data_IF_241640423394
#
_entry.id   IF_241640423394
#
_cell.length_a   1.000
_cell.length_b   1.000
_cell.length_c   1.000
_cell.angle_alpha   90.00
_cell.angle_beta   90.00
_cell.angle_gamma   90.00
#
_symmetry.space_group_name_H-M   'P 1'
#
loop_
_entity.id
_entity.type
_entity.pdbx_description
1 polymer ?
#
# COMPACT_ATOMS: atom_id res chain seq x y z
N UNK A 1 -26.91 -9.39 29.65
CA UNK A 1 -27.02 -8.09 28.81
C UNK A 1 -26.46 -8.74 27.39
N UNK A 2 -27.18 -8.52 26.66
CA UNK A 2 -26.27 -9.14 25.60
C UNK A 2 -26.00 -7.75 24.69
N UNK A 3 -24.54 -8.09 24.42
CA UNK A 3 -23.41 -7.19 23.67
C UNK A 3 -24.30 -7.03 22.42
N UNK A 4 -24.72 -5.92 21.99
CA UNK A 4 -24.96 -4.83 20.67
C UNK A 4 -23.84 -5.25 20.48
N UNK A 5 -24.03 -5.86 18.98
CA UNK A 5 -22.87 -5.39 17.79
C UNK A 5 -22.23 -4.62 17.75
N UNK A 6 -22.04 -3.55 17.90
CA UNK A 6 -21.59 -2.03 17.20
C UNK A 6 -22.20 -1.78 15.88
N UNK A 7 -21.51 -2.63 14.87
CA UNK A 7 -21.55 -2.57 13.68
C UNK A 7 -22.55 -2.81 12.81
N UNK A 8 -23.34 -3.83 13.07
CA UNK A 8 -24.63 -4.04 12.50
C UNK A 8 -25.80 -3.50 12.75
N UNK A 9 -25.73 -2.22 13.78
CA UNK A 9 -27.14 -1.38 14.00
C UNK A 9 -26.74 -0.02 13.38
N UNK A 10 -24.85 0.12 13.19
CA UNK A 10 -24.57 1.48 13.02
C UNK A 10 -25.04 1.87 11.79
N UNK A 11 -25.46 0.80 10.69
CA UNK A 11 -26.44 1.60 9.28
C UNK A 11 -27.68 2.36 9.56
N UNK A 12 -28.38 1.79 10.47
CA UNK A 12 -29.46 2.08 11.26
C UNK A 12 -29.45 3.63 11.40
N UNK A 13 -28.65 3.88 12.30
CA UNK A 13 -28.83 5.38 12.72
C UNK A 13 -28.07 6.29 12.00
N UNK A 14 -27.11 5.94 11.09
CA UNK A 14 -26.37 6.83 9.97
C UNK A 14 -27.91 6.89 8.84
N UNK A 15 -28.57 5.59 8.49
CA UNK A 15 -29.66 6.24 7.61
C UNK A 15 -30.59 7.10 7.88
N UNK A 16 -31.13 7.51 9.70
CA UNK A 16 -31.97 8.33 9.90
C UNK A 16 -31.66 9.50 10.64
N UNK A 17 -30.37 9.64 10.43
CA UNK A 17 -29.10 10.75 10.43
C UNK A 17 -28.90 11.30 12.25
N UNK A 18 -28.73 10.17 13.08
CA UNK A 18 -28.78 10.19 14.27
C UNK A 18 -26.98 10.04 14.27
N UNK A 19 -26.23 11.10 15.23
CA UNK A 19 -25.03 11.29 15.41
C UNK A 19 -24.50 10.07 16.27
N UNK A 20 -23.95 9.21 16.34
CA UNK A 20 -23.72 7.77 16.69
C UNK A 20 -22.01 8.04 17.60
N UNK A 21 -22.00 8.17 18.68
CA UNK A 21 -20.78 8.50 19.33
C UNK A 21 -20.50 7.05 20.12
N UNK A 22 -19.08 6.80 20.57
CA UNK A 22 -18.71 5.11 20.62
C UNK A 22 -18.33 5.68 22.15
N UNK A 23 -18.39 5.25 22.85
CA UNK A 23 -17.29 5.58 24.37
C UNK A 23 -16.31 4.03 24.23
N UNK A 24 -15.09 4.81 25.08
CA UNK A 24 -14.30 3.20 25.31
C UNK A 24 -14.86 2.52 26.41
N UNK A 25 -14.54 0.87 26.37
CA UNK A 25 -15.18 0.53 27.53
C UNK A 25 -14.62 0.63 28.83
N UNK A 26 -15.84 0.69 30.01
CA UNK A 26 -15.97 0.86 31.18
C UNK A 26 -15.11 -0.17 31.63
N UNK A 27 -13.79 -0.47 32.12
CA UNK A 27 -13.49 -1.27 33.10
C UNK A 27 -13.33 -0.63 33.99
N UNK A 28 -14.09 -0.89 35.65
CA UNK A 28 -14.00 -0.31 36.57
C UNK A 28 -14.54 1.03 37.05
N UNK A 29 -15.44 0.85 37.17
CA UNK A 29 -16.39 1.88 38.06
C UNK A 29 -16.27 1.44 39.90
N UNK A 30 -15.20 2.28 40.07
CA UNK A 30 -15.65 2.52 42.11
C UNK A 30 -15.86 4.03 41.84
N UNK A 31 -16.72 3.55 43.41
CA UNK A 31 -17.51 4.65 43.81
C UNK A 31 -16.75 5.95 44.61
N UNK A 32 -15.37 6.24 44.84
CA UNK A 32 -14.90 6.56 45.23
C UNK A 32 -13.76 8.05 44.36
N UNK A 33 -14.10 8.00 43.17
CA UNK A 33 -13.52 9.14 42.01
C UNK A 33 -15.07 10.01 41.79
N UNK A 34 -16.06 10.10 42.52
CA UNK A 34 -17.12 11.41 42.41
C UNK A 34 -16.43 12.65 41.75
N UNK A 35 -15.08 13.45 42.27
CA UNK A 35 -15.05 14.24 42.45
C UNK A 35 -14.48 15.17 41.18
N UNK A 36 -13.23 14.05 40.45
CA UNK A 36 -12.81 14.53 39.00
C UNK A 36 -13.68 14.31 38.00
N UNK A 37 -13.97 14.90 37.01
CA UNK A 37 -13.90 14.80 35.46
C UNK A 37 -15.63 14.31 34.81
N UNK A 38 -16.38 14.76 35.06
CA UNK A 38 -17.34 15.19 33.78
C UNK A 38 -16.36 15.78 32.77
N UNK A 39 -15.72 16.89 32.98
CA UNK A 39 -14.96 17.24 31.46
C UNK A 39 -14.12 16.25 30.88
N UNK A 40 -13.40 15.55 31.47
CA UNK A 40 -12.33 14.34 30.79
C UNK A 40 -12.99 13.46 29.97
N UNK A 41 -14.23 13.26 30.95
CA UNK A 41 -15.02 12.29 30.05
C UNK A 41 -15.65 12.76 28.56
N UNK A 42 -15.82 13.99 28.68
CA UNK A 42 -16.56 14.88 27.08
C UNK A 42 -15.17 14.31 26.41
N UNK A 43 -13.93 14.44 26.54
CA UNK A 43 -12.98 14.38 26.01
C UNK A 43 -12.64 13.05 24.94
N UNK A 44 -13.40 11.95 26.07
CA UNK A 44 -13.19 10.68 25.14
C UNK A 44 -14.19 9.77 24.50
N UNK A 45 -14.99 10.60 24.22
CA UNK A 45 -16.00 10.54 23.29
C UNK A 45 -15.10 10.48 21.86
N UNK A 46 -14.72 9.22 21.41
CA UNK A 46 -14.66 9.31 19.77
C UNK A 46 -15.44 9.42 18.86
N UNK A 47 -15.33 9.81 17.78
CA UNK A 47 -16.19 10.00 16.51
C UNK A 47 -15.87 9.28 15.91
N UNK A 48 -17.04 7.89 15.18
CA UNK A 48 -17.13 6.90 14.79
C UNK A 48 -15.96 6.63 13.35
N UNK A 49 -14.80 5.85 13.39
CA UNK A 49 -13.97 6.15 12.32
C UNK A 49 -14.71 5.55 10.90
N UNK A 50 -14.11 6.29 9.71
CA UNK A 50 -14.09 5.81 8.41
C UNK A 50 -13.81 4.35 8.12
N UNK A 51 -12.78 3.92 8.85
CA UNK A 51 -12.61 2.35 9.02
C UNK A 51 -13.72 1.23 9.51
N UNK A 52 -14.92 1.72 10.56
CA UNK A 52 -16.28 1.12 11.36
C UNK A 52 -17.12 0.92 9.84
N UNK A 53 -16.74 1.89 8.95
CA UNK A 53 -17.50 1.63 7.95
C UNK A 53 -17.64 0.32 6.74
N UNK A 54 -16.48 -0.42 7.33
CA UNK A 54 -15.90 -1.22 6.45
C UNK A 54 -16.67 -2.74 6.80
N UNK A 55 -17.11 -2.72 7.72
CA UNK A 55 -17.47 -3.79 8.65
C UNK A 55 -16.69 -5.23 8.23
N UNK A 56 -15.35 -4.74 8.41
CA UNK A 56 -14.35 -6.08 8.37
C UNK A 56 -14.09 -6.87 9.43
N UNK A 57 -14.09 -8.37 9.63
CA UNK A 57 -13.34 -8.95 10.73
C UNK A 57 -12.08 -8.59 11.39
N UNK A 58 -11.47 -8.53 12.12
CA UNK A 58 -10.46 -8.49 11.90
C UNK A 58 -8.74 -9.71 11.79
N UNK A 59 -8.46 -9.54 11.29
CA UNK A 59 -7.36 -10.39 10.50
C UNK A 59 -6.40 -11.18 11.49
N UNK A 60 -6.57 -12.60 11.49
CA UNK A 60 -5.97 -13.67 12.35
C UNK A 60 -4.42 -14.00 11.30
N UNK A 61 -3.15 -13.66 11.52
CA UNK A 61 -2.35 -13.50 11.41
C UNK A 61 -1.40 -14.39 12.15
N UNK A 62 -0.58 -15.68 11.57
CA UNK A 62 0.36 -16.82 12.34
C UNK A 62 1.83 -15.47 12.82
N UNK A 63 1.63 -14.81 13.88
CA UNK A 63 2.36 -13.87 14.47
C UNK A 63 3.36 -14.90 14.95
N UNK A 64 3.63 -16.19 15.17
CA UNK A 64 4.66 -17.25 15.67
C UNK A 64 5.63 -17.39 14.46
N UNK A 65 5.08 -17.31 12.98
CA UNK A 65 5.89 -17.96 11.55
C UNK A 65 6.53 -15.72 12.07
N UNK A 66 5.55 -15.09 11.83
CA UNK A 66 6.03 -13.61 11.44
C UNK A 66 7.03 -13.44 12.45
N UNK A 67 7.01 -14.12 13.75
CA UNK A 67 8.12 -13.79 15.20
C UNK A 67 9.42 -14.59 14.63
N UNK A 68 9.62 -15.32 13.89
CA UNK A 68 10.19 -16.85 13.88
C UNK A 68 10.91 -15.94 12.59
N UNK A 69 10.43 -15.54 12.10
CA UNK A 69 11.01 -14.47 10.27
C UNK A 69 11.46 -13.42 10.74
N UNK A 70 11.45 -12.34 11.53
CA UNK A 70 12.01 -10.81 11.70
C UNK A 70 12.61 -10.89 13.74
N UNK A 71 12.54 -11.83 13.89
CA UNK A 71 13.15 -11.75 15.79
C UNK A 71 14.58 -11.75 15.31
N UNK A 72 15.42 -10.88 15.73
CA UNK A 72 16.60 -10.66 15.87
C UNK A 72 17.39 -10.24 14.12
N UNK A 73 16.81 -9.95 13.38
CA UNK A 73 17.06 -9.62 12.09
C UNK A 73 17.22 -8.28 11.93
N UNK A 74 18.49 -7.71 10.81
CA UNK A 74 18.30 -6.13 10.33
C UNK A 74 17.06 -6.13 9.20
N UNK A 75 16.20 -5.22 9.37
CA UNK A 75 14.90 -5.04 8.37
C UNK A 75 15.17 -3.66 8.13
N UNK A 76 15.52 -3.41 6.74
CA UNK A 76 15.00 -2.46 6.16
C UNK A 76 13.88 -1.89 5.37
N UNK A 77 13.59 -0.99 5.72
CA UNK A 77 11.99 -0.20 4.80
C UNK A 77 12.21 0.69 4.07
N UNK A 78 12.02 0.65 2.93
CA UNK A 78 12.27 2.12 1.99
C UNK A 78 11.22 2.17 1.55
N UNK A 79 10.72 3.63 1.55
CA UNK A 79 9.34 4.51 1.59
C UNK A 79 9.03 4.37 3.20
N UNK A 80 9.96 4.88 4.20
CA UNK A 80 9.57 4.42 5.72
C UNK A 80 8.24 5.24 6.47
N UNK A 81 8.42 6.54 5.65
CA UNK A 81 7.57 7.55 6.39
C UNK A 81 6.04 7.75 5.09
N UNK A 82 6.09 6.98 4.27
CA UNK A 82 4.98 6.62 3.45
C UNK A 82 3.60 6.10 4.15
N UNK A 83 2.42 5.83 3.94
CA UNK A 83 1.40 5.15 5.19
C UNK A 83 1.46 3.41 5.08
N UNK A 84 2.37 3.41 4.19
CA UNK A 84 1.94 1.64 4.29
C UNK A 84 3.68 1.65 5.03
N UNK A 85 4.82 2.07 4.91
CA UNK A 85 6.23 1.86 5.22
C UNK A 85 6.17 2.36 6.36
N UNK A 86 5.04 3.31 7.16
CA UNK A 86 5.40 3.54 8.64
C UNK A 86 4.70 2.63 9.49
N UNK A 87 3.55 1.78 8.76
CA UNK A 87 3.24 0.74 9.48
C UNK A 87 3.98 -0.21 9.55
N UNK A 88 4.23 -1.37 8.14
CA UNK A 88 5.21 -1.62 8.49
C UNK A 88 6.19 -1.93 9.43
N UNK A 89 7.06 -0.60 10.00
CA UNK A 89 7.77 -0.28 10.48
C UNK A 89 7.23 -0.67 11.83
N UNK A 90 6.11 -0.14 12.07
CA UNK A 90 5.38 -0.47 13.82
C UNK A 90 5.49 -1.46 13.92
N UNK A 91 4.87 -2.18 12.92
CA UNK A 91 3.92 -3.64 13.29
C UNK A 91 5.65 -4.55 13.27
N UNK A 92 6.84 -4.38 12.20
CA UNK A 92 8.19 -5.17 12.75
C UNK A 92 8.45 -4.58 14.04
N UNK A 93 8.65 -3.44 14.19
CA UNK A 93 9.30 -3.36 15.68
C UNK A 93 8.24 -4.00 16.87
N UNK A 94 7.52 -4.40 16.83
CA UNK A 94 6.55 -5.89 17.53
C UNK A 94 7.44 -6.91 17.74
N UNK A 95 8.11 -7.00 16.87
CA UNK A 95 8.53 -8.63 17.07
C UNK A 95 10.34 -8.48 17.33
N UNK A 96 11.07 -7.58 17.63
CA UNK A 96 12.31 -7.59 18.10
C UNK A 96 13.39 -7.61 16.89
N UNK A 97 13.04 -7.03 15.93
CA UNK A 97 14.62 -7.51 15.35
C UNK A 97 15.51 -6.60 15.62
N UNK A 98 17.19 -6.80 15.44
CA UNK A 98 18.06 -6.21 15.97
C UNK A 98 18.13 -4.92 15.76
N UNK A 99 17.99 -4.56 14.19
CA UNK A 99 18.01 -2.97 13.97
C UNK A 99 16.71 -2.78 12.58
N UNK A 100 16.00 -1.73 12.85
CA UNK A 100 15.17 -1.40 11.88
C UNK A 100 15.75 -0.46 11.43
N UNK A 101 16.18 -0.20 9.94
CA UNK A 101 16.77 0.47 8.92
C UNK A 101 15.32 1.60 7.34
N UNK A 102 15.37 2.65 8.74
CA UNK A 102 14.33 3.36 7.61
C UNK A 102 14.89 4.52 6.52
N UNK A 103 15.01 3.84 5.32
CA UNK A 103 15.38 4.48 4.25
C UNK A 103 14.16 5.25 3.85
N UNK A 104 14.27 6.71 3.51
CA UNK A 104 13.32 7.62 3.50
C UNK A 104 13.86 9.01 1.98
N UNK A 105 13.30 9.52 1.30
CA UNK A 105 13.63 10.77 0.44
C UNK A 105 13.22 11.57 0.86
N UNK A 106 11.76 11.87 1.64
CA UNK A 106 11.26 12.93 2.51
C UNK A 106 12.20 12.98 4.27
N UNK A 107 13.33 13.79 3.99
CA UNK A 107 13.46 14.33 5.42
C UNK A 107 12.30 14.67 6.52
N UNK A 108 11.39 15.36 6.41
CA UNK A 108 10.29 15.98 7.61
C UNK A 108 9.36 14.93 7.73
N UNK A 109 9.31 14.24 6.70
CA UNK A 109 7.90 13.03 7.34
C UNK A 109 9.21 12.16 7.96
N UNK A 110 10.35 11.58 7.45
CA UNK A 110 11.02 10.73 8.16
C UNK A 110 11.73 11.23 9.92
N UNK A 111 11.36 12.68 10.17
CA UNK A 111 11.68 12.99 11.51
C UNK A 111 10.38 12.88 12.35
N UNK A 112 9.47 13.00 11.70
CA UNK A 112 8.21 12.85 12.50
C UNK A 112 7.94 11.31 12.96
N UNK A 113 8.11 10.50 11.69
CA UNK A 113 7.58 8.99 12.32
C UNK A 113 9.08 8.54 12.76
N UNK A 114 10.44 9.06 13.37
CA UNK A 114 11.19 8.76 14.33
C UNK A 114 10.87 9.46 15.68
N UNK A 115 10.42 10.64 15.87
CA UNK A 115 9.88 11.28 17.39
C UNK A 115 8.67 10.29 17.73
N UNK A 116 7.64 10.08 17.16
CA UNK A 116 6.80 9.07 17.27
C UNK A 116 7.43 7.46 17.57
N UNK A 117 8.00 6.94 17.03
CA UNK A 117 8.55 5.60 17.10
C UNK A 117 9.49 5.35 18.14
N UNK A 118 10.31 6.23 18.50
CA UNK A 118 11.27 6.54 19.37
C UNK A 118 10.32 6.40 20.97
N UNK A 119 8.94 7.35 21.03
CA UNK A 119 8.37 7.19 21.93
C UNK A 119 7.46 5.84 22.12
N UNK A 120 7.27 5.22 21.14
CA UNK A 120 5.97 4.11 21.23
C UNK A 120 7.04 3.14 21.40
N UNK A 121 8.21 2.58 20.84
CA UNK A 121 9.11 1.51 20.91
C UNK A 121 10.68 2.07 21.44
N UNK A 122 10.95 2.79 22.34
CA UNK A 122 12.11 3.01 23.38
C UNK A 122 13.38 2.59 23.50
N UNK A 123 12.84 1.12 23.37
CA UNK A 123 14.22 0.14 23.79
C UNK A 123 14.94 -0.20 22.13
N UNK A 124 13.74 -0.29 20.59
CA UNK A 124 14.37 -0.64 19.74
C UNK A 124 15.02 0.19 19.13
N UNK A 125 16.12 -0.44 18.57
CA UNK A 125 17.24 0.66 17.33
C UNK A 125 16.69 0.95 16.25
N UNK A 126 16.28 1.82 16.05
CA UNK A 126 15.83 2.61 14.19
C UNK A 126 17.07 3.38 13.89
N UNK A 127 17.76 2.92 12.86
CA UNK A 127 18.38 3.37 12.18
C UNK A 127 17.59 4.10 11.15
N UNK A 128 18.52 5.47 10.03
CA UNK A 128 17.69 6.05 9.21
C UNK A 128 18.35 6.65 8.49
N UNK A 129 18.60 6.74 7.03
CA UNK A 129 19.38 7.34 5.96
C UNK A 129 18.06 8.03 5.27
N UNK A 130 18.41 9.09 4.34
CA UNK A 130 18.04 10.51 3.57
C UNK A 130 18.81 9.57 2.03
N UNK A 131 17.84 8.73 1.61
CA UNK A 131 18.28 8.32 0.53
C UNK A 131 17.25 8.19 -0.46
N UNK A 132 17.35 8.45 -2.10
CA UNK A 132 16.87 8.48 -3.05
C UNK A 132 16.83 7.19 -3.67
N UNK A 133 15.94 6.20 -3.64
CA UNK A 133 16.48 4.87 -4.39
C UNK A 133 16.30 4.74 -5.50
N UNK A 134 16.69 6.07 -6.56
CA UNK A 134 16.80 6.60 -7.95
C UNK A 134 18.35 6.27 -7.74
N UNK A 135 19.42 6.48 -7.20
CA UNK A 135 20.61 6.72 -6.80
C UNK A 135 21.31 5.20 -6.15
N UNK A 136 21.63 4.66 -7.12
CA UNK A 136 22.04 3.61 -6.86
C UNK A 136 23.48 3.31 -5.60
N UNK A 137 24.42 4.67 -6.12
CA UNK A 137 25.00 4.84 -4.59
C UNK A 137 24.69 4.63 -3.53
N UNK A 138 23.69 5.75 -3.48
CA UNK A 138 22.91 6.48 -2.10
C UNK A 138 22.25 4.37 -1.33
N UNK A 139 21.76 4.60 -2.26
CA UNK A 139 20.83 2.68 -2.05
C UNK A 139 22.22 1.47 -1.64
N UNK A 140 23.39 1.15 -2.56
CA UNK A 140 24.47 0.68 -1.92
C UNK A 140 25.27 1.01 -1.11
N UNK A 141 25.60 2.24 -0.32
CA UNK A 141 26.09 2.77 1.00
C UNK A 141 25.27 2.63 2.28
N UNK A 142 24.25 2.11 2.21
CA UNK A 142 22.68 1.59 2.95
C UNK A 142 22.96 0.67 3.32
N UNK A 143 22.99 -0.73 2.27
CA UNK A 143 23.19 -1.79 2.33
C UNK A 143 24.57 -2.13 3.02
N UNK A 144 25.74 -1.74 2.52
CA UNK A 144 26.76 -1.62 2.82
C UNK A 144 27.11 -1.60 4.30
N UNK A 145 26.61 -0.31 5.18
CA UNK A 145 26.59 -0.43 6.06
C UNK A 145 25.39 -1.45 7.26
N UNK A 146 24.63 -1.53 6.39
CA UNK A 146 23.49 -2.15 7.75
C UNK A 146 23.40 -3.85 7.12
N UNK A 147 24.03 -4.44 6.11
CA UNK A 147 23.73 -5.51 5.51
C UNK A 147 22.11 -6.35 5.92
N UNK A 148 21.18 -6.04 5.36
CA UNK A 148 20.01 -6.12 5.48
C UNK A 148 19.07 -7.81 4.93
N UNK A 149 19.39 -8.43 6.54
CA UNK A 149 18.38 -9.91 6.19
C UNK A 149 17.11 -9.72 5.17
N UNK A 150 16.72 -8.19 5.96
CA UNK A 150 14.89 -8.54 5.33
C UNK A 150 14.67 -6.74 4.67
N UNK A 151 14.10 -7.04 3.45
CA UNK A 151 13.76 -5.45 2.83
C UNK A 151 12.65 -5.62 2.68
N UNK A 152 11.73 -4.56 3.02
CA UNK A 152 10.24 -4.39 2.25
C UNK A 152 10.97 -2.70 1.70
N UNK A 153 10.04 -3.20 0.59
CA UNK A 153 10.40 -1.81 -0.36
C UNK A 153 8.94 -1.15 -1.04
N UNK A 154 8.51 -0.47 -0.18
CA UNK A 154 7.40 0.52 -0.18
C UNK A 154 7.54 1.80 -1.02
N UNK A 155 9.03 1.68 -1.17
CA UNK A 155 9.00 3.60 -1.67
C UNK A 155 8.74 3.42 -3.37
N UNK A 156 7.50 4.06 -3.62
CA UNK A 156 7.16 4.40 -4.76
C UNK A 156 6.31 5.63 -5.41
N UNK A 157 6.39 6.00 -6.51
CA UNK A 157 4.65 7.10 -6.64
C UNK A 157 4.02 6.03 -7.20
N UNK A 158 2.80 6.05 -6.50
CA UNK A 158 1.56 5.66 -6.47
C UNK A 158 -0.09 6.58 -6.91
N UNK A 159 0.36 7.91 -7.66
CA UNK A 159 -0.78 8.76 -7.52
C UNK A 159 -1.01 8.87 -9.67
N UNK A 160 -1.95 8.24 -9.92
CA UNK A 160 -1.88 7.59 -11.17
C UNK A 160 -2.22 9.27 -12.06
N UNK A 161 -2.78 10.24 -11.86
CA UNK A 161 -3.09 11.40 -12.39
C UNK A 161 -1.45 11.97 -12.68
N UNK A 162 -0.60 12.33 -11.74
CA UNK A 162 0.72 12.83 -11.78
C UNK A 162 1.63 11.80 -12.76
N UNK A 163 0.91 10.24 -12.58
CA UNK A 163 2.11 9.34 -13.66
C UNK A 163 1.90 9.28 -14.75
N UNK A 164 0.60 9.67 -15.03
CA UNK A 164 0.23 10.16 -16.66
C UNK A 164 0.22 11.53 -17.46
N UNK A 165 0.94 12.07 -16.41
CA UNK A 165 1.56 13.60 -16.65
C UNK A 165 3.11 13.41 -16.64
N UNK A 166 3.21 12.70 -15.63
CA UNK A 166 4.92 12.67 -15.26
C UNK A 166 5.45 10.99 -16.14
N UNK A 167 5.40 10.04 -16.81
CA UNK A 167 5.33 8.84 -17.09
C UNK A 167 7.15 8.60 -16.43
N UNK A 168 7.95 9.29 -17.08
CA UNK A 168 9.43 9.03 -16.65
C UNK A 168 10.09 9.07 -15.06
N UNK A 169 8.79 9.63 -14.32
CA UNK A 169 8.99 9.45 -12.66
C UNK A 169 8.57 7.86 -12.67
N UNK A 170 7.72 7.77 -12.87
CA UNK A 170 7.10 6.36 -12.63
C UNK A 170 8.19 5.39 -13.24
N UNK A 171 8.67 5.43 -14.55
CA UNK A 171 10.11 4.62 -14.57
C UNK A 171 11.10 4.84 -13.40
N UNK A 172 11.70 6.05 -13.47
CA UNK A 172 12.51 6.30 -12.48
C UNK A 172 12.64 5.67 -10.98
N UNK A 173 11.20 6.02 -10.55
CA UNK A 173 10.75 5.82 -8.87
C UNK A 173 10.50 3.81 -9.24
N UNK A 174 9.72 4.03 -9.84
CA UNK A 174 9.16 2.63 -9.40
C UNK A 174 9.97 1.23 -10.34
N UNK A 175 10.39 1.95 -11.17
CA UNK A 175 11.62 0.92 -12.12
C UNK A 175 12.81 0.95 -11.83
N UNK A 176 13.14 2.23 -12.09
CA UNK A 176 14.93 2.10 -11.99
C UNK A 176 14.94 1.52 -10.03
N UNK A 177 14.35 2.67 -9.37
CA UNK A 177 14.28 2.23 -7.87
C UNK A 177 14.25 1.26 -7.18
N UNK A 178 13.38 0.11 -7.57
CA UNK A 178 12.87 -1.45 -7.64
C UNK A 178 13.77 -2.13 -8.39
N UNK A 179 14.80 -1.94 -9.12
CA UNK A 179 15.76 -2.84 -9.19
C UNK A 179 17.25 -2.27 -8.85
N UNK A 180 16.79 -0.96 -8.48
CA UNK A 180 18.69 -0.63 -7.78
C UNK A 180 18.17 -1.20 -6.39
N UNK A 181 17.24 -1.17 -5.23
CA UNK A 181 17.00 -2.10 -4.31
C UNK A 181 17.47 -3.49 -4.26
N UNK A 182 16.85 -4.45 -5.53
CA UNK A 182 16.66 -5.78 -5.76
C UNK A 182 18.13 -5.86 -6.23
N UNK A 183 18.70 -5.41 -6.87
CA UNK A 183 20.39 -5.62 -7.39
C UNK A 183 21.28 -5.41 -6.02
N UNK A 184 20.90 -4.41 -5.28
CA UNK A 184 21.66 -4.67 -3.91
C UNK A 184 21.71 -5.60 -3.23
N UNK A 185 20.17 -5.96 -2.88
CA UNK A 185 19.96 -7.21 -1.84
C UNK A 185 20.41 -8.49 -2.52
N UNK A 186 20.51 -8.72 -3.47
CA UNK A 186 21.39 -9.94 -4.65
C UNK A 186 22.62 -9.48 -3.66
N UNK A 187 23.40 -8.71 -3.96
CA UNK A 187 24.86 -8.71 -4.47
C UNK A 187 25.36 -8.42 -2.29
N UNK A 188 24.59 -7.78 -1.44
CA UNK A 188 24.55 -8.13 0.05
C UNK A 188 24.26 -9.28 0.59
N UNK A 189 23.58 -10.47 -0.21
CA UNK A 189 23.12 -11.66 0.37
C UNK A 189 21.71 -11.38 1.15
N UNK A 190 20.73 -10.18 1.26
CA UNK A 190 19.59 -10.18 1.46
C UNK A 190 18.77 -11.72 1.82
N UNK A 191 18.43 -11.93 2.67
CA UNK A 191 17.68 -13.55 2.87
C UNK A 191 16.38 -13.33 1.88
N UNK A 192 15.40 -11.92 2.67
CA UNK A 192 13.87 -11.96 1.74
C UNK A 192 14.03 -10.34 1.22
N UNK A 193 13.58 -10.20 -0.21
CA UNK A 193 13.15 -8.92 -0.65
C UNK A 193 11.81 -9.18 -1.09
N UNK A 194 11.24 -8.16 -0.15
CA UNK A 194 9.24 -8.22 -0.28
C UNK A 194 9.08 -6.82 -1.22
N UNK A 195 8.28 -6.94 -1.75
CA UNK A 195 8.05 -5.46 -2.53
C UNK A 195 6.56 -5.20 -2.74
N UNK A 196 5.97 -4.28 -1.87
CA UNK A 196 4.89 -3.50 -2.15
C UNK A 196 4.58 -3.27 -3.79
N UNK A 197 2.87 -4.24 -4.57
CA UNK A 197 2.67 -3.64 -5.01
C UNK A 197 1.11 -3.40 -5.71
N UNK A 198 0.61 -3.55 -6.06
CA UNK A 198 -1.08 -2.97 -6.04
C UNK A 198 -2.05 -3.90 -7.29
N UNK A 199 -3.43 -3.72 -7.33
CA UNK A 199 -3.96 -4.27 -7.88
C UNK A 199 -3.84 -3.81 -9.42
N UNK A 200 -3.55 -2.24 -8.95
CA UNK A 200 -3.24 -1.69 -10.62
C UNK A 200 -1.99 -1.84 -11.72
N UNK A 201 -1.63 -2.81 -11.34
CA UNK A 201 -0.75 -3.61 -12.19
C UNK A 201 -1.36 -4.61 -12.57
N UNK A 202 -2.85 -5.05 -12.25
CA UNK A 202 -3.21 -5.89 -13.48
C UNK A 202 -3.98 -5.57 -14.51
N UNK A 203 -3.99 -6.24 -15.66
CA UNK A 203 -4.07 -5.63 -16.87
C UNK A 203 -4.27 -3.72 -16.49
N UNK A 204 -3.19 -3.43 -16.22
CA UNK A 204 -2.63 -2.25 -16.26
C UNK A 204 -3.69 -1.16 -17.51
N UNK A 205 -4.24 0.29 -16.71
CA UNK A 205 -4.94 0.94 -17.73
C UNK A 205 -4.66 2.38 -17.52
N UNK A 206 -3.26 2.56 -17.13
CA UNK A 206 -2.72 3.44 -16.74
C UNK A 206 -1.26 3.49 -16.45
N UNK A 207 0.32 4.46 -16.66
CA UNK A 207 1.56 4.46 -16.49
C UNK A 207 1.65 3.79 -14.97
N UNK A 208 1.18 4.54 -14.04
CA UNK A 208 1.69 3.79 -12.49
C UNK A 208 1.62 2.43 -12.65
N UNK A 209 0.56 1.66 -12.54
CA UNK A 209 0.06 0.73 -12.98
C UNK A 209 1.21 -0.51 -13.51
N UNK A 210 1.25 -0.06 -14.78
CA UNK A 210 2.75 -0.65 -15.85
C UNK A 210 3.57 -0.43 -15.22
N UNK A 211 4.59 0.43 -14.62
CA UNK A 211 5.38 0.54 -14.10
C UNK A 211 5.46 -0.12 -12.97
N UNK A 212 4.41 -0.59 -11.84
CA UNK A 212 4.80 -1.56 -10.88
C UNK A 212 4.65 -3.01 -11.41
N UNK A 213 3.50 -2.91 -13.20
CA UNK A 213 3.84 -4.50 -13.48
C UNK A 213 5.43 -4.39 -13.87
N UNK A 214 6.33 -3.71 -14.54
CA UNK A 214 7.37 -3.77 -14.76
C UNK A 214 8.41 -4.00 -13.67
N UNK A 215 8.17 -3.19 -12.70
CA UNK A 215 8.92 -3.70 -11.17
C UNK A 215 8.77 -5.37 -10.95
N UNK A 216 7.58 -5.57 -10.91
CA UNK A 216 7.15 -6.82 -10.96
C UNK A 216 8.07 -8.17 -11.24
N UNK A 217 8.17 -8.28 -13.19
CA UNK A 217 8.56 -9.06 -13.83
C UNK A 217 9.66 -8.91 -13.63
N UNK A 218 10.66 -7.39 -13.33
CA UNK A 218 12.08 -7.16 -13.06
C UNK A 218 12.27 -8.65 -11.97
N UNK A 219 11.56 -8.00 -10.92
CA UNK A 219 12.23 -8.81 -9.74
C UNK A 219 11.68 -10.49 -9.70
N UNK A 220 10.89 -10.67 -10.21
CA UNK A 220 10.27 -12.38 -10.12
C UNK A 220 11.24 -12.85 -11.59
N UNK A 221 11.64 -12.09 -12.44
CA UNK A 221 12.57 -12.92 -13.52
C UNK A 221 13.62 -13.10 -12.85
N UNK A 222 14.04 -11.88 -12.27
CA UNK A 222 15.67 -11.83 -11.62
C UNK A 222 15.80 -13.39 -10.10
N UNK A 223 14.63 -13.29 -9.47
CA UNK A 223 14.42 -14.34 -8.97
C UNK A 223 14.60 -15.75 -9.43
N UNK A 224 13.88 -15.80 -10.56
CA UNK A 224 14.03 -17.14 -11.59
C UNK A 224 15.10 -17.88 -12.09
N UNK A 225 16.09 -16.81 -12.06
CA UNK A 225 17.77 -16.81 -12.82
C UNK A 225 18.18 -17.33 -11.64
N UNK A 226 18.44 -16.45 -10.76
CA UNK A 226 19.05 -17.27 -9.58
C UNK A 226 18.77 -18.56 -8.63
N UNK A 227 17.41 -19.37 -8.74
CA UNK A 227 17.54 -19.85 -8.06
C UNK A 227 17.61 -21.12 -8.98
N UNK A 228 18.21 -20.38 -10.28
CA UNK A 228 18.20 -21.98 -10.86
C UNK A 228 19.90 -22.50 -10.80
N UNK A 229 20.57 -21.03 -10.57
CA UNK A 229 22.25 -21.50 -9.88
C UNK A 229 22.54 -21.81 -8.48
N UNK A 230 21.54 -21.15 -7.59
CA UNK A 230 21.53 -21.07 -6.30
C UNK A 230 20.01 -21.27 -5.28
N UNK A 231 19.87 -22.34 -5.01
CA UNK A 231 18.74 -22.52 -3.95
C UNK A 231 19.03 -21.46 -3.07
N UNK A 232 19.86 -21.11 -2.54
CA UNK A 232 19.72 -20.42 -1.34
C UNK A 232 20.13 -19.10 -1.30
N UNK A 233 19.81 -18.50 -2.62
CA UNK A 233 19.44 -16.82 -2.84
C UNK A 233 18.67 -15.82 -2.56
N UNK A 234 18.66 -14.67 -2.87
CA UNK A 234 18.02 -14.15 -2.01
C UNK A 234 16.68 -14.74 -2.78
N UNK A 235 15.54 -14.31 -1.78
CA UNK A 235 13.93 -15.04 -2.23
C UNK A 235 13.21 -13.08 -2.07
N UNK A 236 12.84 -13.50 -3.56
CA UNK A 236 11.87 -12.33 -4.04
C UNK A 236 10.22 -12.42 -3.48
N UNK A 237 9.68 -11.74 -3.06
CA UNK A 237 8.61 -11.84 -3.07
C UNK A 237 7.63 -10.65 -2.98
N UNK A 238 6.51 -10.33 -3.65
CA UNK A 238 5.56 -9.36 -4.31
C UNK A 238 4.46 -9.22 -3.80
N UNK A 239 3.84 -8.55 -3.10
CA UNK A 239 2.21 -8.22 -2.70
C UNK A 239 1.75 -7.61 -3.49
N UNK A 240 0.26 -8.24 -3.58
CA UNK A 240 -1.41 -6.87 -4.32
C UNK A 240 -1.85 -6.69 -3.34
N UNK A 241 -2.18 -5.51 -3.39
CA UNK A 241 -3.58 -5.56 -2.46
C UNK A 241 -4.51 -3.98 -3.75
N UNK A 242 -5.67 -3.64 -2.72
CA UNK A 242 -6.45 -2.73 -3.42
C UNK A 242 -6.06 -1.31 -2.65
N UNK A 243 -6.58 -0.37 -2.84
CA UNK A 243 -6.98 0.71 -1.75
C UNK A 243 -6.98 0.57 -0.36
N UNK A 244 -5.73 1.48 0.24
CA UNK A 244 -5.92 1.26 1.70
C UNK A 244 -6.65 2.49 2.33
N UNK A 245 -7.26 2.56 2.98
CA UNK A 245 -7.55 3.62 3.80
C UNK A 245 -7.09 4.29 4.52
N UNK A 246 -7.21 6.03 4.36
CA UNK A 246 -6.73 7.12 4.63
C UNK A 246 -5.57 7.26 4.84
N UNK A 247 -4.93 6.23 3.74
CA UNK A 247 -3.75 7.08 3.47
C UNK A 247 -3.18 8.08 2.75
N UNK A 248 -2.26 8.71 2.57
CA UNK A 248 -1.82 10.14 2.29
C UNK A 248 -2.36 10.43 1.28
N UNK A 249 -2.92 11.53 0.82
CA UNK A 249 -3.66 11.66 -0.74
C UNK A 249 -4.76 10.88 -1.27
N UNK A 250 -5.18 9.99 -0.20
CA UNK A 250 -6.30 9.25 -1.16
C UNK A 250 -7.59 9.52 -0.99
N UNK A 251 -9.06 9.48 -1.15
CA UNK A 251 -10.29 9.73 -1.24
C UNK A 251 -10.48 9.83 0.02
N UNK A 252 -10.21 9.34 0.76
CA UNK A 252 -11.06 9.89 2.74
C UNK A 252 -10.30 11.27 2.75
N UNK A 253 -9.53 11.47 3.35
CA UNK A 253 -8.65 12.65 3.28
C UNK A 253 -9.09 13.51 2.64
N UNK A 254 -9.51 13.51 1.13
CA UNK A 254 -9.56 14.38 0.05
C UNK A 254 -11.15 14.61 0.65
N UNK A 255 -12.21 13.55 0.69
CA UNK A 255 -13.67 13.96 1.23
C UNK A 255 -13.43 14.28 2.16
N UNK A 256 -12.90 14.07 3.85
CA UNK A 256 -12.77 15.01 4.77
C UNK A 256 -12.68 16.36 4.84
N UNK A 257 -11.33 16.81 3.69
CA UNK A 257 -11.04 18.02 3.44
C UNK A 257 -12.67 18.72 2.50
N UNK A 258 -12.60 18.11 2.04
CA UNK A 258 -14.55 18.65 1.18
C UNK A 258 -15.30 19.11 1.75
N UNK A 259 -15.95 18.22 2.94
CA UNK A 259 -16.54 18.19 4.43
C UNK A 259 -16.67 19.33 5.06
N UNK A 260 -15.43 19.57 5.50
CA UNK A 260 -14.91 20.72 6.48
C UNK A 260 -15.01 21.78 5.96
N UNK A 261 -14.62 21.93 4.43
CA UNK A 261 -14.98 23.10 3.98
C UNK A 261 -15.98 23.86 3.32
N UNK A 262 -17.45 23.31 3.55
CA UNK A 262 -18.77 23.29 3.41
C UNK A 262 -18.91 22.74 2.02
N UNK A 263 -18.03 21.89 1.01
CA UNK A 263 -18.64 20.80 0.41
C UNK A 263 -17.94 21.63 -0.74
N UNK A 264 -18.50 21.66 -2.44
CA UNK A 264 -19.04 19.79 -2.66
C UNK A 264 -18.15 19.11 -2.91
N UNK A 265 -18.76 17.76 -2.17
CA UNK A 265 -17.53 16.35 -2.34
C UNK A 265 -17.61 16.22 -4.01
N UNK A 266 -16.96 15.35 -4.56
CA UNK A 266 -16.43 15.36 -5.90
C UNK A 266 -15.87 13.99 -5.74
N UNK A 267 -17.16 13.43 -6.85
CA UNK A 267 -16.94 11.67 -7.07
C UNK A 267 -16.69 11.86 -8.77
N UNK A 268 -15.56 10.73 -9.27
CA UNK A 268 -15.45 10.95 -10.51
C UNK A 268 -16.36 10.14 -11.49
N UNK A 269 -17.18 9.18 -10.66
CA UNK A 269 -18.30 8.36 -11.53
C UNK A 269 -18.98 7.96 -10.54
N UNK A 270 -20.83 8.18 -11.13
CA UNK A 270 -21.63 7.45 -9.84
C UNK A 270 -21.59 5.94 -9.62
N UNK A 271 -21.19 5.51 -10.21
CA UNK A 271 -20.92 3.79 -10.38
C UNK A 271 -19.19 3.18 -9.93
N UNK A 272 -18.48 4.35 -9.58
CA UNK A 272 -17.51 3.54 -9.62
C UNK A 272 -17.04 2.66 -8.50
N UNK A 273 -16.72 2.08 -8.23
CA UNK A 273 -16.04 1.12 -7.06
C UNK A 273 -14.51 0.98 -7.09
N UNK A 274 -14.14 0.20 -5.41
CA UNK A 274 -12.83 0.50 -4.91
C UNK A 274 -13.03 -0.73 -4.31
N UNK A 275 -12.22 -1.41 -3.85
CA UNK A 275 -11.85 -2.32 -3.00
C UNK A 275 -11.22 -1.60 -1.63
N UNK A 276 -11.26 -1.75 -0.49
CA UNK A 276 -10.44 -0.96 0.79
C UNK A 276 -10.12 -2.32 1.69
N UNK A 277 -9.26 -1.65 2.58
CA UNK A 277 -8.15 -2.62 3.57
C UNK A 277 -7.79 -1.25 4.37
N UNK A 278 -7.61 -1.61 5.84
CA UNK A 278 -6.97 -0.81 6.16
C UNK A 278 -5.92 -0.94 6.40
N UNK A 279 -4.98 0.14 6.85
CA UNK A 279 -3.26 0.01 6.47
C UNK A 279 -3.08 -0.77 7.66
N UNK A 280 -3.35 -0.95 8.89
CA UNK A 280 -2.90 -2.07 9.48
C UNK A 280 -3.06 -3.38 9.05
N UNK A 281 -4.49 -3.69 8.55
CA UNK A 281 -4.17 -5.03 7.84
C UNK A 281 -3.31 -5.35 6.47
N UNK A 282 -3.49 -4.39 5.72
CA UNK A 282 -2.68 -4.44 4.71
C UNK A 282 -1.29 -4.95 5.02
N UNK A 283 -0.61 -4.08 6.11
CA UNK A 283 0.85 -4.50 7.11
C UNK A 283 1.08 -5.72 7.35
N UNK A 284 -0.25 -6.02 8.08
CA UNK A 284 0.00 -7.72 8.59
C UNK A 284 0.01 -8.78 7.85
N UNK A 285 -0.50 -8.87 6.76
CA UNK A 285 -0.81 -9.70 5.69
C UNK A 285 0.78 -9.46 4.95
N UNK A 286 1.21 -8.49 4.74
CA UNK A 286 2.63 -8.02 4.14
C UNK A 286 3.46 -8.80 4.68
N UNK A 287 3.52 -8.56 6.19
CA UNK A 287 4.57 -9.19 6.95
C UNK A 287 4.42 -10.95 7.06
N UNK A 288 3.01 -11.69 6.78
CA UNK A 288 2.63 -13.19 6.86
C UNK A 288 3.04 -13.50 5.17
N UNK A 289 2.71 -13.09 4.11
CA UNK A 289 3.17 -13.38 2.95
C UNK A 289 4.77 -13.42 2.88
N UNK A 290 5.58 -12.36 3.65
CA UNK A 290 6.83 -12.69 3.89
C UNK A 290 7.57 -13.73 4.29
N UNK A 291 6.86 -13.82 5.60
CA UNK A 291 7.65 -15.40 5.88
C UNK A 291 6.60 -16.62 5.59
N UNK A 292 5.22 -16.47 4.78
CA UNK A 292 4.73 -18.11 4.11
C UNK A 292 6.14 -18.64 2.92
N UNK A 293 6.30 -17.08 2.25
CA UNK A 293 7.29 -17.52 1.12
C UNK A 293 8.16 -18.61 0.65
N UNK A 294 8.27 -19.03 -0.28
CA UNK A 294 9.55 -19.65 -0.59
C UNK A 294 10.63 -19.09 -1.52
N UNK A 295 9.63 -17.91 -2.53
CA UNK A 295 10.44 -17.14 -2.88
C UNK A 295 10.02 -17.02 -4.44
N UNK A 296 9.43 -15.83 -5.36
CA UNK A 296 9.26 -16.10 -6.75
C UNK A 296 7.67 -15.86 -6.28
N UNK A 297 7.28 -15.84 -5.41
CA UNK A 297 5.50 -15.64 -5.51
C UNK A 297 5.11 -14.17 -5.59
N UNK A 298 4.23 -13.74 -6.50
CA UNK A 298 3.63 -12.82 -6.14
C UNK A 298 1.93 -13.37 -5.46
N UNK A 299 1.93 -12.62 -3.91
CA UNK A 299 0.48 -12.52 -3.57
C UNK A 299 -0.37 -11.86 -3.31
N UNK A 300 -1.37 -12.48 -4.06
CA UNK A 300 -3.20 -11.50 -3.66
C UNK A 300 -3.63 -11.32 -1.84
N UNK A 301 -3.79 -10.47 -1.74
CA UNK A 301 -4.81 -10.60 -0.66
C UNK A 301 -6.41 -9.69 -0.80
N UNK A 302 -6.98 -11.01 -0.49
CA UNK A 302 -8.43 -10.84 -0.34
C UNK A 302 -8.93 -9.51 0.00
N UNK A 303 -9.42 -8.97 -0.39
CA UNK A 303 -10.14 -7.56 -0.71
C UNK A 303 -11.20 -6.78 0.05
N UNK A 304 -12.30 -8.79 0.05
CA UNK A 304 -13.42 -8.43 0.44
C UNK A 304 -14.67 -7.96 -0.47
N UNK A 305 -15.61 -7.10 0.52
CA UNK A 305 -16.74 -6.30 -0.77
C UNK A 305 -16.16 -5.10 -1.06
N UNK A 306 -16.44 -4.85 -2.45
CA UNK A 306 -15.97 -3.22 -3.17
C UNK A 306 -16.76 -2.54 -2.53
N UNK A 307 -16.53 -1.29 -2.74
CA UNK A 307 -17.13 -0.37 -1.89
C UNK A 307 -17.42 0.77 -2.55
N UNK A 308 -18.81 1.37 -3.22
CA UNK A 308 -18.87 2.61 -4.24
C UNK A 308 -18.85 3.79 -3.37
N UNK A 309 -18.01 4.48 -4.37
CA UNK A 309 -17.43 5.46 -4.16
C UNK A 309 -18.17 6.49 -3.98
N UNK A 310 -19.61 6.75 -4.19
CA UNK A 310 -20.52 7.94 -4.04
C UNK A 310 -21.18 6.94 -2.84
N UNK A 311 -21.08 6.10 -2.64
CA UNK A 311 -22.32 5.93 -0.75
C UNK A 311 -20.68 6.32 0.13
N UNK A 312 -19.67 5.80 -0.15
CA UNK A 312 -18.82 6.35 0.87
C UNK A 312 -18.96 7.97 0.96
N UNK A 313 -18.56 8.83 -0.08
CA UNK A 313 -19.02 10.15 0.31
C UNK A 313 -20.38 10.47 1.13
N UNK A 314 -21.83 9.65 1.05
CA UNK A 314 -22.60 10.15 1.26
C UNK A 314 -22.70 9.47 3.02
N UNK A 315 -21.94 8.06 3.30
CA UNK A 315 -21.77 8.22 4.72
C UNK A 315 -20.62 9.22 5.27
N UNK A 316 -19.80 9.88 4.77
CA UNK A 316 -18.55 10.50 5.44
C UNK A 316 -19.38 12.06 5.48
N UNK A 317 -20.32 12.55 4.57
CA UNK A 317 -20.98 13.67 4.82
C UNK A 317 -22.06 13.55 6.23
N UNK A 318 -23.19 12.31 6.07
CA UNK A 318 -23.82 11.61 7.14
C UNK A 318 -22.74 12.07 8.33
N UNK A 319 -21.45 11.49 8.30
CA UNK A 319 -21.15 11.00 9.39
C UNK A 319 -20.64 12.68 10.18
N UNK A 320 -20.42 13.33 9.16
CA UNK A 320 -20.27 14.88 9.94
C UNK A 320 -21.22 15.38 9.96
N UNK A 321 -22.80 14.61 10.36
CA UNK A 321 -23.71 15.80 10.72
C UNK A 321 -24.50 16.52 9.32
N UNK A 322 -24.16 16.20 8.23
CA UNK A 322 -24.96 17.37 7.27
C UNK A 322 -25.81 15.93 6.49
N UNK A 323 -26.67 16.67 6.07
CA UNK A 323 -27.40 15.92 4.71
C UNK A 323 -26.85 15.85 3.26
N UNK A 324 -26.61 14.71 2.59
CA UNK A 324 -26.17 14.85 1.15
C UNK A 324 -27.20 14.99 0.32
N UNK A 325 -26.76 16.18 -0.70
CA UNK A 325 -27.45 16.86 -1.50
C UNK A 325 -28.40 17.81 -1.35
N UNK A 326 -28.38 18.13 0.31
CA UNK A 326 -29.02 18.94 0.94
C UNK A 326 -27.94 20.11 1.44
N UNK A 327 -27.32 19.59 2.39
CA UNK A 327 -26.57 20.43 2.84
C UNK A 327 -25.01 20.54 1.91
N UNK A 328 -24.32 19.51 1.89
CA UNK A 328 -23.11 19.12 1.11
C UNK A 328 -23.81 18.34 -0.21
N UNK A 329 -23.26 18.99 -1.52
CA UNK A 329 -23.89 18.58 -3.23
C UNK A 329 -22.30 17.18 -2.95
N UNK A 330 -23.02 16.25 -4.12
CA UNK A 330 -22.22 15.28 -4.35
C UNK A 330 -21.49 15.40 -6.14
N UNK A 331 -20.72 15.97 -6.53
CA UNK A 331 -20.65 16.99 -7.90
C UNK A 331 -20.00 15.70 -8.73
N UNK A 332 -20.43 15.21 -10.38
CA UNK A 332 -19.32 14.04 -11.14
C UNK A 332 -19.04 14.41 -11.69
N UNK A 333 -17.77 14.56 -11.53
CA UNK A 333 -16.42 15.00 -12.17
C UNK A 333 -16.05 14.00 -13.51
N UNK A 334 -16.51 13.32 -13.99
CA UNK A 334 -16.05 12.39 -14.92
C UNK A 334 -14.91 11.58 -14.30
N UNK A 335 -14.91 10.44 -15.05
CA UNK A 335 -13.50 9.21 -15.30
C UNK A 335 -12.15 10.46 -15.25
N UNK A 336 -10.89 9.93 -14.58
CA UNK A 336 -9.60 11.15 -14.80
C UNK A 336 -9.08 10.14 -15.57
N UNK A 337 -7.57 10.45 -16.27
CA UNK A 337 -6.42 9.84 -17.26
C UNK A 337 -6.17 8.49 -16.47
N UNK A 338 -5.96 7.49 -16.95
CA UNK A 338 -5.66 6.15 -16.71
C UNK A 338 -6.97 5.34 -15.92
N UNK A 339 -8.02 6.15 -15.17
CA UNK A 339 -8.82 5.35 -14.02
C UNK A 339 -9.95 4.55 -14.16
N UNK A 340 -9.67 3.15 -14.02
CA UNK A 340 -10.99 2.11 -14.28
C UNK A 340 -12.02 2.72 -13.74
N UNK A 341 -13.17 1.95 -13.94
CA UNK A 341 -14.31 2.02 -13.39
C UNK A 341 -14.28 1.07 -12.06
N UNK A 342 -14.18 -0.09 -12.52
CA UNK A 342 -13.91 -0.91 -11.89
C UNK A 342 -12.35 -1.54 -11.96
N UNK A 343 -11.53 -2.01 -10.46
CA UNK A 343 -10.65 -2.37 -10.36
C UNK A 343 -10.56 -4.26 -9.91
N UNK A 344 -9.40 -4.58 -10.70
CA UNK A 344 -9.45 -6.00 -10.75
C UNK A 344 -8.67 -6.70 -9.71
N UNK A 345 -8.59 -7.73 -8.78
CA UNK A 345 -7.71 -7.78 -8.10
C UNK A 345 -6.28 -9.16 -8.74
N UNK A 346 -6.98 -9.97 -10.02
CA UNK A 346 -6.18 -10.69 -11.09
C UNK A 346 -6.65 -10.67 -12.06
N UNK A 347 -5.85 -10.86 -12.87
CA UNK A 347 -6.12 -11.11 -14.26
C UNK A 347 -6.91 -12.38 -14.71
N UNK A 348 -7.83 -12.27 -15.61
CA UNK A 348 -8.94 -13.45 -15.99
C UNK A 348 -7.92 -14.71 -15.70
N UNK A 349 -6.96 -15.26 -16.39
CA UNK A 349 -5.90 -15.79 -16.77
C UNK A 349 -5.12 -16.30 -15.79
N UNK A 350 -4.85 -15.48 -14.43
CA UNK A 350 -3.97 -15.68 -13.59
C UNK A 350 -5.08 -16.44 -12.58
N UNK A 351 -4.67 -18.14 -12.22
CA UNK A 351 -5.28 -18.65 -12.22
C UNK A 351 -4.15 -18.78 -10.67
N UNK A 352 -5.20 -18.51 -9.38
CA UNK A 352 -4.53 -18.63 -7.77
C UNK A 352 -4.71 -19.73 -7.31
N UNK A 353 -3.73 -20.01 -6.32
CA UNK A 353 -3.29 -21.19 -5.08
C UNK A 353 -4.05 -20.70 -3.75
N UNK A 354 -4.30 -21.14 -3.43
CA UNK A 354 -5.04 -20.71 -1.56
C UNK A 354 -3.61 -21.23 -1.07
N UNK A 355 -3.20 -20.63 0.29
CA UNK A 355 -2.19 -20.39 1.17
C UNK A 355 -2.93 -20.88 2.22
N UNK A 356 -1.82 -20.96 3.19
CA UNK A 356 -2.39 -21.73 4.46
C UNK A 356 -3.55 -20.37 5.78
N UNK A 357 -3.05 -19.35 4.63
CA UNK A 357 -4.17 -18.24 5.19
C UNK A 357 -5.38 -17.61 4.12
N UNK A 358 -6.39 -17.97 4.19
CA UNK A 358 -7.05 -17.95 3.37
C UNK A 358 -7.72 -16.18 2.80
N UNK A 359 -6.92 -15.57 3.38
CA UNK A 359 -6.44 -13.93 2.91
C UNK A 359 -5.63 -13.52 2.05
N UNK A 360 -5.24 -14.75 1.47
CA UNK A 360 -3.76 -14.93 0.90
C UNK A 360 -3.61 -15.63 0.31
N UNK A 361 -3.77 -15.29 -1.34
CA UNK A 361 -3.57 -16.48 -2.45
C UNK A 361 -2.37 -15.95 -3.18
N UNK A 362 -2.01 -17.03 -3.98
CA UNK A 362 -0.51 -16.91 -5.38
C UNK A 362 -1.41 -16.86 -6.46
N UNK A 363 -0.98 -16.03 -7.12
CA UNK A 363 -1.07 -15.47 -8.09
C UNK A 363 0.02 -16.35 -9.17
N UNK A 364 -0.78 -17.24 -10.38
CA UNK A 364 0.36 -17.50 -11.06
C UNK A 364 0.29 -16.65 -12.45
N UNK A 365 1.18 -16.01 -12.28
CA UNK A 365 1.33 -15.28 -13.70
C UNK A 365 2.47 -15.66 -14.49
N UNK A 366 2.41 -14.58 -16.12
CA UNK A 366 3.20 -15.61 -16.61
C UNK A 366 5.03 -15.02 -16.23
N UNK A 367 5.48 -16.23 -16.32
CA UNK A 367 7.27 -16.18 -16.52
C UNK A 367 7.94 -15.92 -17.43
N UNK A 368 9.00 -14.57 -17.14
CA UNK A 368 9.67 -14.08 -17.98
C UNK A 368 11.11 -14.42 -18.12
N UNK A 369 11.79 -14.58 -19.45
CA UNK A 369 13.08 -14.47 -19.30
C UNK A 369 14.17 -13.34 -18.83
N UNK A 370 14.92 -13.72 -17.99
CA UNK A 370 15.42 -12.30 -17.29
C UNK A 370 16.43 -11.42 -18.58
N UNK A 371 17.12 -12.26 -19.20
CA UNK A 371 18.17 -11.48 -19.53
C UNK A 371 17.70 -10.57 -20.94
N UNK A 372 16.46 -10.99 -21.58
CA UNK A 372 15.59 -10.05 -22.21
C UNK A 372 14.88 -9.47 -21.67
N UNK A 373 14.15 -9.66 -20.81
CA UNK A 373 13.51 -8.68 -19.91
C UNK A 373 14.39 -7.26 -19.32
N UNK A 374 15.84 -7.66 -18.96
CA UNK A 374 16.19 -6.93 -18.18
C UNK A 374 17.23 -5.93 -19.19
N UNK A 375 17.20 -6.35 -20.44
CA UNK A 375 17.76 -5.30 -21.63
C UNK A 375 16.62 -4.72 -21.84
N UNK A 376 15.59 -5.25 -22.29
CA UNK A 376 14.59 -3.91 -21.88
C UNK A 376 14.20 -3.02 -21.30
N UNK A 377 14.15 -3.46 -19.98
CA UNK A 377 13.81 -2.37 -18.75
C UNK A 377 14.85 -1.68 -18.82
N UNK A 378 16.56 -1.60 -18.93
CA UNK A 378 17.52 -0.93 -19.25
C UNK A 378 17.16 0.09 -20.38
N UNK A 379 16.94 -0.07 -21.07
CA UNK A 379 16.72 0.67 -22.39
C UNK A 379 15.10 1.36 -22.03
N UNK A 380 14.64 1.04 -21.32
CA UNK A 380 13.55 1.93 -20.82
C UNK A 380 13.90 3.04 -20.08
N UNK A 381 15.31 2.79 -18.82
CA UNK A 381 15.50 3.60 -18.51
C UNK A 381 16.10 4.77 -18.67
N UNK A 382 17.31 4.05 -19.68
CA UNK A 382 17.81 4.94 -20.68
C UNK A 382 16.83 6.09 -21.37
N UNK A 383 15.72 5.80 -22.24
CA UNK A 383 14.65 6.56 -22.42
C UNK A 383 13.88 7.54 -21.68
N UNK A 384 13.79 7.62 -20.06
CA UNK A 384 13.48 7.91 -19.05
C UNK A 384 14.46 8.98 -18.74
N UNK A 385 15.72 8.56 -18.60
CA UNK A 385 16.68 9.65 -18.41
C UNK A 385 16.93 10.53 -19.52
N UNK A 386 17.07 10.00 -21.23
CA UNK A 386 17.22 10.86 -21.85
C UNK A 386 15.56 11.77 -22.15
N UNK A 387 15.03 11.80 -21.37
CA UNK A 387 13.69 12.67 -21.30
C UNK A 387 12.59 12.83 -22.42
N UNK A 388 12.14 11.17 -22.40
CA UNK A 388 11.29 11.27 -23.77
C UNK A 388 10.03 10.22 -23.31
N UNK A 389 8.88 11.03 -22.85
CA UNK A 389 7.92 9.99 -22.16
C UNK A 389 7.42 9.15 -23.17
N UNK A 390 6.72 9.43 -24.25
CA UNK A 390 6.04 8.58 -25.12
C UNK A 390 6.79 7.51 -25.82
N UNK A 391 8.23 7.32 -25.99
CA UNK A 391 8.82 6.04 -25.95
C UNK A 391 8.92 5.33 -24.47
N UNK A 392 8.79 6.06 -23.39
CA UNK A 392 9.04 5.54 -22.09
C UNK A 392 7.48 4.42 -22.23
N UNK A 393 6.34 5.07 -22.50
CA UNK A 393 5.26 4.36 -22.62
C UNK A 393 4.89 3.32 -23.44
N UNK A 394 5.33 3.52 -24.93
CA UNK A 394 5.49 2.61 -25.97
C UNK A 394 6.73 1.55 -25.89
N UNK A 395 7.58 1.71 -25.02
CA UNK A 395 8.35 0.34 -24.65
C UNK A 395 7.63 -0.28 -23.04
N UNK A 396 6.99 0.53 -22.72
CA UNK A 396 6.56 -0.25 -21.05
C UNK A 396 5.03 -1.23 -21.98
N UNK A 397 4.17 -0.46 -22.76
CA UNK A 397 3.62 -1.68 -23.12
C UNK A 397 4.04 -3.01 -23.92
N UNK A 398 5.31 -2.69 -24.71
CA UNK A 398 6.07 -3.44 -25.11
C UNK A 398 6.06 -4.76 -23.99
N UNK A 399 6.27 -4.72 -23.10
CA UNK A 399 6.78 -5.50 -22.00
C UNK A 399 5.82 -5.86 -21.13
N UNK A 400 5.27 -5.30 -21.21
CA UNK A 400 3.52 -5.53 -20.64
C UNK A 400 2.35 -5.16 -21.89
N UNK A 401 2.54 -6.46 -22.31
CA UNK A 401 1.26 -6.67 -24.03
C UNK A 401 -0.14 -6.31 -23.21
N UNK A 402 -0.26 -6.46 -22.22
CA UNK A 402 -1.57 -6.67 -21.13
C UNK A 402 -1.89 -5.12 -21.02
N UNK A 403 -0.93 -3.94 -21.05
CA UNK A 403 -1.51 -2.41 -20.70
C UNK A 403 -1.86 -2.02 -22.07
N UNK A 404 -3.20 -1.29 -21.63
CA UNK A 404 -3.86 -0.74 -21.99
C UNK A 404 -4.13 0.72 -21.76
N UNK A 405 -3.98 1.68 -22.21
CA UNK A 405 -4.14 3.04 -21.94
C UNK A 405 -5.65 3.22 -21.78
N UNK A 406 -6.46 4.04 -20.38
CA UNK A 406 -7.88 4.18 -20.91
C UNK A 406 -7.49 6.16 -20.61
N UNK A 407 -9.01 6.46 -21.20
CA UNK A 407 -9.11 8.28 -20.96
C UNK A 407 -7.58 8.28 -21.05
N UNK A 408 -6.55 8.53 -21.50
CA UNK A 408 -5.15 8.85 -21.75
C UNK A 408 -4.72 9.30 -23.20
N UNK A 409 -3.79 10.03 -23.19
CA UNK A 409 -3.08 11.02 -24.81
C UNK A 409 -2.13 9.31 -25.42
N UNK A 410 -2.31 8.14 -23.87
CA UNK A 410 -1.24 6.80 -24.58
C UNK A 410 -2.00 6.13 -25.03
N UNK A 411 -3.62 6.17 -25.59
CA UNK A 411 -4.65 5.21 -25.94
C UNK A 411 -3.80 5.23 -27.91
N UNK A 412 -3.50 6.38 -28.20
CA UNK A 412 -2.54 5.84 -29.59
C UNK A 412 -1.84 5.31 -29.59
N UNK A 413 -1.04 4.87 -28.67
CA UNK A 413 -0.17 3.54 -28.46
C UNK A 413 -0.39 2.06 -28.46
N UNK A 414 -2.16 1.92 -28.19
CA UNK A 414 -2.60 0.68 -28.33
C UNK A 414 -2.93 0.07 -29.42
N UNK A 415 -2.22 0.58 -30.45
CA UNK A 415 -2.31 -0.01 -32.35
C UNK A 415 -1.52 -1.14 -32.28
#
# INVERSE_FOLDING_TARGET
>A
MKTINPIKDLSIFINHNIRVMTTPYFNDYTPENENNNIALRIGQIESINVEDLLERPTIDINTENVRNFLYNQVVMITGAAGSIGCEIVRQVANYHPRVIVLLEIAESPLHDILIDLKKEFPEQHFAHIIADVRDAQMVEEAFEEYEPDVVFHAAAYKHVPLMEEFPRQAVLTNILGSKNVADMAVKYRTKRFVMISTDKAVNPTNVMGASKRVAEIYVQSLYLKLAKDNPTCTKFVTTRFGNVLGSNGSVVPYFKKQIAAGGPVTVTHPDIIRFFMTIPEASSLVLEAAALSNGGEIFCFDMGHPVKIADLAKNMIRLAGYEPGKDIEIIYTGLRPGEKLYEELLNQKELTIPTKNEKILVAKVREYDYDSVSTQIQALIDEAQNGKAFPCVQRMKKIVPEYKSKNSIYEQLDK
#
